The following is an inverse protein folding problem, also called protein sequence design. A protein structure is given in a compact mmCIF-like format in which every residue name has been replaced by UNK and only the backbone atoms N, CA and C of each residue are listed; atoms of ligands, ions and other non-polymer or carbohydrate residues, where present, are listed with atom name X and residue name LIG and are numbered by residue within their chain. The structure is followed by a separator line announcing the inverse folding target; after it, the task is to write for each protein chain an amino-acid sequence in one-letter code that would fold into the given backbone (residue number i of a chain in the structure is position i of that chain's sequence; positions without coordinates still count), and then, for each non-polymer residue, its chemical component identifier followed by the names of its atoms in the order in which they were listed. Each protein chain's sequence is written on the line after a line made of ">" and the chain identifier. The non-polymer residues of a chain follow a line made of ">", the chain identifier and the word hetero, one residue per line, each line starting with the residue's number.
data_IF_805043446085
#
_entry.id   IF_805043446085
#
_cell.length_a   1.000
_cell.length_b   1.000
_cell.length_c   1.000
_cell.angle_alpha   90.00
_cell.angle_beta   90.00
_cell.angle_gamma   90.00
#
_symmetry.space_group_name_H-M   'P 1'
#
loop_
_entity.id
_entity.type
_entity.pdbx_description
1 polymer ?
#
# COMPACT_ATOMS: atom_id res chain seq x y z
N UNK A 1 2.43 -0.44 -9.25
CA UNK A 1 0.85 0.06 -8.44
C UNK A 1 0.15 -1.07 -9.16
N UNK A 2 -0.83 -1.28 -7.95
CA UNK A 2 -1.94 -2.21 -7.75
C UNK A 2 -3.12 -1.77 -8.05
N UNK A 3 -4.24 -2.20 -8.42
CA UNK A 3 -5.59 -2.14 -8.32
C UNK A 3 -6.18 -1.87 -7.49
N UNK A 4 -5.60 -3.00 -6.31
CA UNK A 4 -6.25 -2.29 -4.71
C UNK A 4 -6.32 -1.17 -4.50
N UNK A 5 -7.26 -1.09 -3.47
CA UNK A 5 -7.19 0.43 -3.04
C UNK A 5 -7.10 -0.09 -0.89
N UNK A 6 -7.03 0.96 -0.04
CA UNK A 6 -7.32 1.05 1.22
C UNK A 6 -8.79 0.37 1.49
N UNK A 7 -9.10 -0.92 2.07
CA UNK A 7 -10.30 -0.88 2.58
C UNK A 7 -10.47 0.25 3.36
N UNK A 8 -10.02 0.43 4.23
CA UNK A 8 -10.39 1.69 5.15
C UNK A 8 -10.28 3.01 5.05
N UNK A 9 -9.64 3.24 3.77
CA UNK A 9 -9.48 4.79 3.65
C UNK A 9 -9.87 5.24 2.00
N UNK A 10 -9.83 3.87 1.20
CA UNK A 10 -9.40 3.99 -0.21
C UNK A 10 -8.43 4.92 -1.13
N UNK A 11 -7.54 4.64 -0.22
CA UNK A 11 -5.71 5.34 -0.40
C UNK A 11 -5.67 4.44 -1.27
N UNK A 12 -4.25 4.56 -2.30
CA UNK A 12 -3.57 3.43 -3.03
C UNK A 12 -2.41 2.72 -1.83
N UNK A 13 -2.67 1.65 -2.30
CA UNK A 13 -1.69 0.70 -2.29
C UNK A 13 -0.31 0.36 -2.46
N UNK A 14 0.43 0.35 -1.51
CA UNK A 14 1.76 -0.41 -1.90
C UNK A 14 1.89 -1.73 -2.01
N UNK A 15 2.34 -2.61 -2.85
CA UNK A 15 2.71 -3.90 -2.97
C UNK A 15 4.17 -4.49 -2.95
N UNK A 16 4.52 -5.28 -1.69
CA UNK A 16 6.12 -5.65 -1.51
C UNK A 16 6.22 -6.85 -1.79
N UNK A 17 5.32 -7.74 -2.26
CA UNK A 17 5.82 -8.87 -3.46
C UNK A 17 6.02 -9.10 -4.30
N UNK A 18 7.41 -9.22 -4.81
CA UNK A 18 8.34 -9.27 -5.64
C UNK A 18 8.85 -10.84 -5.72
N UNK A 19 7.91 -11.24 -7.36
CA UNK A 19 8.31 -13.14 -7.44
C UNK A 19 9.86 -13.22 -7.16
N UNK A 20 11.12 -12.72 -7.81
CA UNK A 20 11.95 -12.82 -8.08
C UNK A 20 12.82 -12.81 -6.95
N UNK A 21 12.60 -11.89 -5.75
CA UNK A 21 13.75 -11.20 -4.86
C UNK A 21 13.12 -12.12 -3.22
N UNK A 22 14.30 -13.14 -2.95
CA UNK A 22 14.19 -14.03 -1.88
C UNK A 22 14.29 -13.21 -0.50
N UNK A 23 13.97 -11.69 -0.59
CA UNK A 23 13.89 -10.81 0.67
C UNK A 23 12.24 -10.20 0.76
N UNK A 24 11.70 -10.44 -0.39
CA UNK A 24 10.24 -9.98 -0.30
C UNK A 24 9.29 -10.79 0.41
N UNK A 25 8.19 -9.88 0.68
CA UNK A 25 6.83 -10.99 1.34
C UNK A 25 6.49 -11.80 0.43
N UNK A 26 6.05 -13.02 1.21
CA UNK A 26 5.43 -13.76 -0.01
C UNK A 26 3.98 -13.52 -0.84
N UNK A 27 3.79 -14.38 -1.97
CA UNK A 27 2.22 -14.07 -2.27
C UNK A 27 1.34 -13.21 -1.50
N UNK A 28 1.12 -14.63 -0.53
CA UNK A 28 -0.06 -14.65 0.58
C UNK A 28 0.33 -13.92 1.82
N UNK A 29 1.41 -13.19 2.18
CA UNK A 29 1.68 -12.53 3.37
C UNK A 29 0.94 -11.21 3.70
N UNK A 30 -0.13 -11.69 4.80
CA UNK A 30 -1.10 -10.40 5.46
C UNK A 30 -0.58 -9.16 5.46
N UNK A 31 0.80 -9.12 5.51
CA UNK A 31 1.35 -7.76 5.19
C UNK A 31 1.82 -7.61 4.08
N UNK A 32 1.16 -8.28 3.09
CA UNK A 32 1.90 -7.80 1.58
C UNK A 32 1.75 -6.74 1.34
N UNK A 33 0.55 -5.99 1.72
CA UNK A 33 0.25 -4.27 1.13
C UNK A 33 -0.05 -3.36 1.97
N UNK A 34 1.00 -2.21 1.71
CA UNK A 34 0.50 -1.25 2.53
C UNK A 34 -0.32 -0.07 2.43
N UNK A 35 -1.10 0.58 3.18
CA UNK A 35 -1.42 1.68 3.03
C UNK A 35 -0.63 3.15 2.77
N UNK A 36 -0.06 3.92 1.88
CA UNK A 36 -0.05 4.68 1.51
C UNK A 36 -0.13 6.42 1.98
N UNK A 37 -2.04 6.61 2.43
CA UNK A 37 -2.30 7.16 2.75
C UNK A 37 -2.61 8.47 1.76
N UNK A 38 -3.86 9.26 1.61
CA UNK A 38 -3.78 10.13 0.52
C UNK A 38 -3.06 10.85 0.68
N UNK A 39 -2.67 11.54 -0.73
CA UNK A 39 -1.87 12.77 -0.86
C UNK A 39 -2.49 14.36 -0.51
N UNK A 40 -1.85 14.58 0.33
CA UNK A 40 -2.13 16.16 0.94
C UNK A 40 -1.99 17.02 0.08
N UNK A 41 -2.82 17.70 -0.50
CA UNK A 41 -2.76 18.53 -1.48
C UNK A 41 -3.28 20.16 -1.13
N UNK A 42 -2.56 21.21 -0.96
CA UNK A 42 -1.79 21.53 -2.14
C UNK A 42 0.21 20.73 -1.38
N UNK A 43 0.25 20.21 -2.00
CA UNK A 43 1.99 19.61 -1.61
C UNK A 43 2.56 20.91 -1.09
N UNK A 44 3.09 20.18 0.39
CA UNK A 44 3.77 21.67 1.15
C UNK A 44 4.98 21.69 0.95
N UNK A 45 5.71 22.85 0.69
CA UNK A 45 6.73 23.10 0.61
C UNK A 45 7.99 22.38 1.53
N UNK A 46 9.16 22.29 1.76
CA UNK A 46 9.79 22.13 0.60
C UNK A 46 9.89 20.82 -0.04
N UNK A 47 8.95 19.98 0.58
CA UNK A 47 9.13 18.41 0.25
C UNK A 47 7.93 18.25 -0.88
N UNK A 48 8.52 18.81 -2.24
CA UNK A 48 7.88 19.10 -3.28
C UNK A 48 7.34 17.73 -4.38
N UNK A 49 8.36 16.72 -3.49
CA UNK A 49 7.73 15.29 -4.29
C UNK A 49 6.47 15.01 -3.88
N UNK A 50 5.49 14.70 -4.97
CA UNK A 50 4.38 13.83 -4.82
C UNK A 50 4.71 12.56 -4.00
N UNK A 51 5.51 11.83 -4.22
CA UNK A 51 6.25 10.29 -3.95
C UNK A 51 6.69 10.43 -2.18
N UNK A 52 6.98 11.72 -1.87
CA UNK A 52 7.46 11.91 -0.37
C UNK A 52 6.55 11.79 0.82
N UNK A 53 6.28 10.31 1.27
CA UNK A 53 5.42 9.88 2.65
C UNK A 53 5.32 10.84 3.21
N UNK A 54 5.45 11.60 3.68
CA UNK A 54 5.36 12.79 4.37
C UNK A 54 4.26 13.85 4.12
N UNK A 55 4.13 13.41 2.48
CA UNK A 55 3.13 14.43 1.89
C UNK A 55 1.63 13.74 2.05
N UNK A 56 1.67 12.31 3.13
CA UNK A 56 0.21 12.06 2.60
C UNK A 56 0.09 11.86 4.31
N UNK A 57 -1.72 11.36 4.01
CA UNK A 57 -2.39 11.07 5.95
C UNK A 57 -1.63 10.09 6.38
N UNK A 58 -1.98 9.82 7.53
CA UNK A 58 -1.28 8.36 7.95
C UNK A 58 -1.69 7.14 7.31
N UNK A 59 -1.27 6.63 7.34
CA UNK A 59 -0.97 4.94 6.70
C UNK A 59 -2.14 4.21 7.88
N UNK A 60 -3.31 3.38 7.12
CA UNK A 60 -3.85 2.51 7.92
C UNK A 60 -3.54 1.19 8.08
N UNK A 61 -2.32 0.86 7.72
CA UNK A 61 -1.92 -0.49 8.00
C UNK A 61 -1.11 -0.86 7.30
N UNK A 62 -1.36 -2.38 7.08
CA UNK A 62 -0.70 -3.56 6.08
C UNK A 62 -1.84 -3.99 5.80
N UNK A 63 -2.13 -4.89 5.04
CA UNK A 63 -3.18 -5.54 4.09
C UNK A 63 -2.51 -6.98 3.42
N UNK A 64 -3.32 -7.97 3.95
CA UNK A 64 -2.77 -9.54 2.85
C UNK A 64 -4.57 -9.16 1.79
N UNK A 65 -3.94 -10.57 0.56
CA UNK A 65 -4.88 -10.33 -0.18
C UNK A 65 -6.53 -10.72 0.25
N UNK A 66 -6.69 -11.66 1.45
CA UNK A 66 -8.24 -11.96 2.03
C UNK A 66 -8.91 -10.03 2.78
N UNK A 67 -7.77 -9.52 3.34
CA UNK A 67 -8.75 -8.22 3.68
C UNK A 67 -8.90 -7.54 2.65
N UNK A 68 -8.55 -7.83 0.89
CA UNK A 68 -8.88 -7.15 -0.11
C UNK A 68 -9.63 -8.17 -0.64
N UNK A 69 -10.28 -9.08 -0.02
CA UNK A 69 -10.93 -9.88 -0.86
C UNK A 69 -10.75 -11.36 -1.79
N UNK A 70 -9.81 -11.24 -1.58
CA UNK A 70 -9.02 -12.43 -2.61
C UNK A 70 -9.85 -13.48 -1.76
N UNK A 71 -10.31 -14.83 -2.09
CA UNK A 71 -10.54 -16.37 -1.63
C UNK A 71 -9.29 -17.04 -2.40
N UNK A 72 -8.40 -17.66 -1.32
CA UNK A 72 -7.44 -18.30 -1.46
C UNK A 72 -8.14 -19.59 -2.28
N UNK A 73 -7.82 -20.19 -3.13
CA UNK A 73 -7.90 -21.45 -3.81
C UNK A 73 -6.65 -22.47 -4.02
N UNK A 74 -7.06 -23.60 -3.62
CA UNK A 74 -6.15 -24.55 -3.38
C UNK A 74 -5.88 -25.31 -4.87
#
# INVERSE_FOLDING_TARGET
>A
MTSYKCPKCGAELEDFYTPDYFISSSEWDDDRFRCNGHLIEPIPFPQVSKYSAVNRTKSCGYFGLEDLGVEYKE
#
